data_IF_300229014926
#
_entry.id   IF_300229014926
#
_cell.length_a   1.000
_cell.length_b   1.000
_cell.length_c   1.000
_cell.angle_alpha   90.00
_cell.angle_beta   90.00
_cell.angle_gamma   90.00
#
_symmetry.space_group_name_H-M   'P 1'
#
loop_
_entity.id
_entity.type
_entity.pdbx_description
1 polymer ?
#
# COMPACT_ATOMS: atom_id res chain seq x y z
N UNK A 1 1.57 -49.47 15.49
CA UNK A 1 2.03 -48.71 14.51
C UNK A 1 0.69 -47.77 13.83
N UNK A 2 0.68 -46.07 14.59
CA UNK A 2 -0.15 -45.45 14.20
C UNK A 2 0.16 -44.86 12.93
N UNK A 3 -0.54 -44.73 12.09
CA UNK A 3 -0.59 -43.90 11.04
C UNK A 3 -0.66 -42.36 11.18
N UNK A 4 0.23 -42.16 10.45
CA UNK A 4 0.42 -40.22 10.82
C UNK A 4 -0.81 -39.58 10.71
N UNK A 5 -1.04 -38.05 11.37
CA UNK A 5 -2.06 -37.62 11.02
C UNK A 5 -1.81 -36.82 10.09
N UNK A 6 -3.00 -36.16 9.66
CA UNK A 6 -3.50 -35.77 8.43
C UNK A 6 -2.04 -34.96 7.77
N UNK A 7 -1.80 -35.21 6.47
CA UNK A 7 -1.14 -34.43 5.55
C UNK A 7 -2.12 -33.27 5.33
N UNK A 8 -1.18 -31.91 5.86
CA UNK A 8 -1.93 -30.87 5.70
C UNK A 8 -1.61 -30.01 4.40
N UNK A 9 -2.57 -29.89 3.55
CA UNK A 9 -1.93 -30.16 2.14
C UNK A 9 -1.40 -29.15 1.89
N UNK A 10 -0.19 -29.58 0.47
CA UNK A 10 0.68 -28.94 0.10
C UNK A 10 -0.30 -27.62 -1.02
N UNK A 11 0.56 -26.31 -0.69
CA UNK A 11 0.25 -24.81 -1.39
C UNK A 11 -0.78 -25.04 -2.38
N UNK A 12 -1.11 -26.57 -2.79
CA UNK A 12 -2.13 -26.90 -4.14
C UNK A 12 -3.60 -26.41 -3.05
N UNK A 13 -3.74 -27.09 -2.26
CA UNK A 13 -5.19 -27.17 -1.68
C UNK A 13 -5.76 -25.74 -1.21
N UNK A 14 -4.96 -24.89 -0.66
CA UNK A 14 -4.81 -23.36 -0.61
C UNK A 14 -5.32 -22.41 -1.52
N UNK A 15 -4.90 -23.26 -3.53
CA UNK A 15 -5.44 -22.38 -4.46
C UNK A 15 -6.95 -22.68 -4.98
N UNK A 16 -6.51 -23.90 -4.89
CA UNK A 16 -8.11 -24.28 -5.26
C UNK A 16 -9.24 -23.77 -4.06
N UNK A 17 -9.34 -23.53 -3.01
CA UNK A 17 -9.99 -22.99 -1.93
C UNK A 17 -9.68 -21.47 -2.53
N UNK A 18 -9.44 -20.69 -3.27
CA UNK A 18 -9.08 -19.54 -3.70
C UNK A 18 -10.42 -18.98 -4.67
N UNK A 19 -10.46 -19.99 -5.84
CA UNK A 19 -11.10 -20.03 -7.16
C UNK A 19 -12.57 -19.77 -7.26
N UNK A 20 -12.92 -20.69 -5.86
CA UNK A 20 -14.51 -20.24 -6.14
C UNK A 20 -15.20 -19.60 -4.73
N UNK A 21 -14.29 -19.05 -4.05
CA UNK A 21 -14.64 -17.51 -3.11
C UNK A 21 -13.62 -16.67 -3.15
N UNK A 22 -13.80 -15.51 -2.60
CA UNK A 22 -12.83 -14.31 -2.21
C UNK A 22 -11.61 -14.63 -1.15
N UNK A 23 -10.32 -13.72 -1.64
CA UNK A 23 -9.67 -14.07 -0.42
C UNK A 23 -10.13 -13.36 0.78
N UNK A 24 -10.49 -13.82 1.59
CA UNK A 24 -10.96 -13.22 3.07
C UNK A 24 -9.74 -12.02 3.83
N UNK A 25 -8.33 -11.94 3.46
CA UNK A 25 -7.48 -11.62 3.73
C UNK A 25 -7.28 -10.08 2.67
N UNK A 26 -7.86 -10.34 1.56
CA UNK A 26 -7.93 -9.34 0.86
C UNK A 26 -8.93 -8.48 0.95
N UNK A 27 -9.90 -9.03 1.04
CA UNK A 27 -11.16 -8.55 1.33
C UNK A 27 -11.28 -7.46 2.73
N UNK A 28 -10.80 -7.76 3.99
CA UNK A 28 -10.34 -7.81 5.08
C UNK A 28 -9.57 -6.34 5.17
N UNK A 29 -8.62 -6.49 4.39
CA UNK A 29 -7.23 -5.48 3.53
C UNK A 29 -8.13 -4.31 3.43
N UNK A 30 -9.22 -4.25 2.13
CA UNK A 30 -9.18 -3.40 1.45
C UNK A 30 -10.22 -2.57 2.18
N UNK A 31 -11.67 -3.41 2.77
CA UNK A 31 -12.61 -2.48 4.17
C UNK A 31 -11.66 -1.95 5.00
N UNK A 32 -10.73 -2.00 5.67
CA UNK A 32 -9.63 -1.66 6.65
C UNK A 32 -9.42 -0.52 5.88
N UNK A 33 -8.21 -0.28 4.53
CA UNK A 33 -7.78 0.60 3.87
C UNK A 33 -9.37 1.87 3.65
N UNK A 34 -10.65 1.38 3.54
CA UNK A 34 -11.32 2.12 3.07
C UNK A 34 -11.89 2.99 4.45
N UNK A 35 -11.72 2.63 5.61
CA UNK A 35 -11.65 2.99 7.27
C UNK A 35 -10.55 3.99 6.80
N UNK A 36 -8.94 3.61 6.80
CA UNK A 36 -7.96 4.56 6.66
C UNK A 36 -8.25 5.89 5.45
N UNK A 37 -9.11 5.65 4.39
CA UNK A 37 -9.58 6.78 3.55
C UNK A 37 -10.65 7.28 3.89
N UNK A 38 -11.43 7.25 4.93
CA UNK A 38 -12.23 7.53 5.67
C UNK A 38 -11.44 8.68 6.48
N UNK A 39 -10.37 8.33 7.63
CA UNK A 39 -9.85 8.99 8.42
C UNK A 39 -8.77 10.18 7.84
N UNK A 40 -8.54 9.82 6.58
CA UNK A 40 -7.73 10.68 5.95
C UNK A 40 -8.73 11.89 5.11
N UNK A 41 -10.30 11.42 5.01
CA UNK A 41 -10.89 12.60 4.22
C UNK A 41 -11.41 13.36 5.71
N UNK A 42 -11.41 13.10 6.50
CA UNK A 42 -11.53 13.89 8.10
C UNK A 42 -10.13 14.75 8.31
N UNK A 43 -8.85 14.64 7.81
CA UNK A 43 -7.76 15.33 7.67
C UNK A 43 -7.97 16.67 6.63
N UNK A 44 -8.43 15.92 5.09
CA UNK A 44 -8.84 16.83 4.25
C UNK A 44 -9.81 17.78 4.75
N UNK A 45 -11.17 17.65 5.52
CA UNK A 45 -12.35 18.34 5.61
C UNK A 45 -11.26 19.85 6.45
N UNK A 46 -10.60 19.07 7.70
CA UNK A 46 -9.47 20.33 7.90
C UNK A 46 -8.97 21.33 7.83
N UNK A 47 -8.43 20.56 6.61
CA UNK A 47 -7.30 21.73 5.93
C UNK A 47 -8.52 22.28 4.76
N UNK A 48 -9.26 22.23 4.51
CA UNK A 48 -10.38 22.73 3.01
C UNK A 48 -11.34 23.85 4.22
N UNK A 49 -11.48 23.74 5.74
CA UNK A 49 -12.28 24.72 6.67
C UNK A 49 -11.40 25.37 7.04
N UNK A 50 -10.25 24.91 7.29
CA UNK A 50 -8.81 26.31 7.74
C UNK A 50 -8.69 27.33 6.39
N UNK A 51 -8.60 26.42 5.10
CA UNK A 51 -8.64 27.22 3.76
C UNK A 51 -9.47 27.95 3.20
N UNK A 52 -10.52 27.99 3.86
CA UNK A 52 -11.76 28.67 3.51
C UNK A 52 -11.78 29.47 4.40
N UNK A 53 -11.61 29.70 5.56
CA UNK A 53 -11.58 30.45 6.66
C UNK A 53 -10.51 31.74 6.35
N UNK A 54 -9.38 31.63 5.99
CA UNK A 54 -8.04 32.38 5.56
C UNK A 54 -8.58 33.38 4.34
N UNK A 55 -9.21 34.03 4.37
CA UNK A 55 -9.73 35.03 3.43
C UNK A 55 -8.86 36.14 2.44
N UNK A 56 -7.75 36.16 3.45
CA UNK A 56 -6.64 37.33 3.07
C UNK A 56 -5.27 36.89 3.16
N UNK A 57 -4.49 36.77 2.35
CA UNK A 57 -3.14 36.45 2.87
C UNK A 57 -2.35 35.34 2.54
N UNK A 58 -3.43 34.32 2.16
CA UNK A 58 -2.77 32.87 2.15
C UNK A 58 -2.15 32.58 0.84
N UNK A 59 -0.93 31.30 1.15
CA UNK A 59 -0.11 31.02 2.43
C UNK A 59 0.18 32.27 3.24
N UNK A 60 0.15 32.52 4.77
CA UNK A 60 0.67 33.11 5.67
C UNK A 60 2.36 33.19 5.38
N UNK A 61 2.58 34.13 5.23
CA UNK A 61 3.98 34.53 5.48
C UNK A 61 4.61 34.26 7.49
N UNK A 62 5.84 33.16 7.52
CA UNK A 62 6.52 32.78 6.22
C UNK A 62 6.46 31.95 5.58
N UNK A 63 5.73 31.43 5.14
CA UNK A 63 4.90 29.73 4.49
C UNK A 63 5.42 29.82 3.45
N UNK A 64 6.64 28.90 2.58
CA UNK A 64 7.22 29.06 1.02
C UNK A 64 7.02 27.63 1.07
N UNK A 65 6.30 27.29 0.00
CA UNK A 65 5.83 25.93 -0.67
C UNK A 65 7.73 25.61 -1.25
N UNK A 66 8.06 24.64 -0.99
CA UNK A 66 9.86 23.95 -2.00
C UNK A 66 9.04 22.43 -2.56
N UNK A 67 8.27 23.64 -3.53
CA UNK A 67 7.99 22.60 -4.93
C UNK A 67 9.50 21.80 -5.33
N UNK A 68 10.09 21.94 -5.38
CA UNK A 68 11.49 22.00 -5.76
C UNK A 68 12.16 20.28 -5.09
N UNK A 69 11.46 20.30 -3.77
CA UNK A 69 12.09 19.21 -2.61
C UNK A 69 10.39 18.12 -2.99
N UNK A 70 9.38 18.91 -2.81
CA UNK A 70 8.31 18.06 -2.69
C UNK A 70 7.75 17.05 -4.01
N UNK A 71 8.39 17.40 -5.34
CA UNK A 71 8.36 16.75 -6.36
C UNK A 71 8.77 15.84 -6.80
N UNK A 72 10.33 15.58 -6.63
CA UNK A 72 11.13 14.47 -6.88
C UNK A 72 10.67 13.16 -5.65
N UNK A 73 10.73 13.71 -4.36
CA UNK A 73 10.16 12.53 -3.38
C UNK A 73 8.98 12.38 -3.69
N UNK A 74 7.73 12.70 -4.17
CA UNK A 74 6.25 12.08 -4.63
C UNK A 74 6.71 11.58 -5.54
N UNK A 75 7.58 11.58 -6.64
CA UNK A 75 7.59 11.17 -7.88
C UNK A 75 8.33 9.92 -7.29
N UNK A 76 9.52 9.77 -6.60
CA UNK A 76 10.18 8.54 -6.11
C UNK A 76 9.07 7.79 -5.59
N UNK A 77 8.05 8.30 -4.80
CA UNK A 77 6.96 7.37 -4.02
C UNK A 77 6.21 6.73 -4.78
N UNK A 78 5.54 7.05 -6.00
CA UNK A 78 5.10 6.90 -6.75
C UNK A 78 5.86 5.71 -7.68
N UNK A 79 6.80 5.89 -8.21
CA UNK A 79 7.63 4.89 -9.07
C UNK A 79 8.02 3.90 -7.46
N UNK A 80 7.94 4.06 -6.58
CA UNK A 80 8.06 2.83 -5.66
C UNK A 80 6.71 1.83 -5.25
N UNK A 81 5.82 2.52 -5.89
CA UNK A 81 4.34 1.65 -5.63
C UNK A 81 4.58 0.72 -7.22
N UNK A 82 5.29 0.97 -8.62
CA UNK A 82 5.11 0.19 -9.18
C UNK A 82 6.56 -0.73 -8.86
N UNK A 83 7.30 -0.19 -7.89
CA UNK A 83 8.27 -1.65 -7.75
C UNK A 83 7.78 -2.84 -6.72
N UNK A 84 6.73 -2.01 -6.42
CA UNK A 84 5.70 -3.01 -5.23
C UNK A 84 4.99 -3.77 -5.99
N UNK A 85 4.71 -2.99 -7.25
CA UNK A 85 3.61 -4.31 -7.83
C UNK A 85 4.36 -5.25 -8.80
N UNK A 86 5.82 -4.85 -9.20
CA UNK A 86 7.05 -6.04 -9.83
C UNK A 86 7.30 -6.96 -8.78
N UNK A 87 6.97 -6.59 -7.55
CA UNK A 87 7.11 -7.43 -6.80
C UNK A 87 6.08 -8.62 -6.56
N UNK A 88 4.75 -8.05 -6.50
CA UNK A 88 3.38 -8.89 -6.11
C UNK A 88 3.74 -10.08 -7.45
N UNK A 89 4.03 -9.05 -8.84
CA UNK A 89 4.33 -10.14 -10.02
C UNK A 89 4.78 -11.50 -10.20
N UNK A 90 6.28 -11.16 -9.31
CA UNK A 90 7.36 -12.14 -8.37
C UNK A 90 6.60 -13.07 -8.25
N UNK A 91 5.86 -13.04 -7.20
CA UNK A 91 5.31 -13.75 -5.97
C UNK A 91 3.94 -14.31 -6.27
N UNK A 92 3.64 -13.78 -7.71
CA UNK A 92 2.48 -14.46 -7.80
C UNK A 92 3.48 -15.65 -9.57
N UNK A 93 4.09 -15.69 -9.49
CA UNK A 93 4.57 -16.75 -10.35
C UNK A 93 5.71 -17.58 -9.47
N UNK A 94 5.66 -17.36 -8.01
CA UNK A 94 6.44 -18.29 -6.92
C UNK A 94 8.13 -17.90 -7.03
N UNK A 95 8.67 -17.05 -7.29
CA UNK A 95 9.44 -16.80 -7.41
C UNK A 95 9.96 -15.74 -5.68
N UNK A 96 10.51 -16.13 -4.93
CA UNK A 96 10.89 -15.60 -3.58
C UNK A 96 12.36 -14.39 -3.84
N UNK A 97 12.83 -14.76 -4.80
CA UNK A 97 14.04 -13.82 -4.29
C UNK A 97 13.38 -12.97 -5.61
N UNK A 98 13.35 -13.02 -6.54
CA UNK A 98 12.53 -11.58 -7.25
C UNK A 98 11.58 -10.55 -6.11
N UNK A 99 10.39 -11.27 -5.46
CA UNK A 99 9.78 -10.73 -4.49
C UNK A 99 10.99 -9.88 -3.27
N UNK A 100 12.00 -10.69 -2.93
CA UNK A 100 12.40 -9.92 -2.01
C UNK A 100 13.39 -8.73 -2.12
N UNK A 101 13.92 -9.02 -3.97
CA UNK A 101 14.46 -8.03 -4.36
C UNK A 101 13.81 -6.91 -4.60
N UNK A 102 12.50 -7.06 -5.42
CA UNK A 102 11.87 -5.60 -5.69
C UNK A 102 11.10 -5.08 -4.54
N UNK A 103 10.66 -5.54 -3.36
CA UNK A 103 10.50 -5.18 -2.17
C UNK A 103 11.50 -4.10 -0.96
N UNK A 104 13.09 -4.73 -1.09
CA UNK A 104 14.15 -3.78 -0.74
C UNK A 104 14.27 -2.52 -1.82
N UNK A 105 14.23 -3.00 -2.79
CA UNK A 105 14.03 -1.42 -3.64
C UNK A 105 12.81 -0.70 -3.03
N UNK A 106 11.85 -0.77 -3.04
CA UNK A 106 10.60 -0.35 -2.79
C UNK A 106 10.99 0.31 -1.27
N UNK A 107 11.30 -0.66 -0.11
CA UNK A 107 11.72 -0.15 0.80
C UNK A 107 13.15 0.83 1.09
N UNK A 108 13.83 0.83 0.05
CA UNK A 108 14.87 2.08 0.14
C UNK A 108 14.39 3.75 -0.58
N UNK A 109 13.57 2.90 -1.55
CA UNK A 109 12.72 4.57 -2.29
C UNK A 109 11.84 5.26 -1.32
N UNK A 110 11.43 4.28 -0.53
CA UNK A 110 10.17 5.12 0.98
C UNK A 110 11.18 5.27 2.10
N UNK A 111 12.15 4.95 2.48
CA UNK A 111 12.84 5.70 3.71
C UNK A 111 13.43 7.35 3.25
#
# INVERSE_FOLDING_TARGET
>A
MTSAVGTSGTAITSRVHSLNRPNMVSVGTIVWLSSELMFFAGLFAMYFVARANSAVGWPPPPTELNLALAIPVTTILILSSVTCQMGVFAAERGDVFGLRRWYVITLIMGT
#
